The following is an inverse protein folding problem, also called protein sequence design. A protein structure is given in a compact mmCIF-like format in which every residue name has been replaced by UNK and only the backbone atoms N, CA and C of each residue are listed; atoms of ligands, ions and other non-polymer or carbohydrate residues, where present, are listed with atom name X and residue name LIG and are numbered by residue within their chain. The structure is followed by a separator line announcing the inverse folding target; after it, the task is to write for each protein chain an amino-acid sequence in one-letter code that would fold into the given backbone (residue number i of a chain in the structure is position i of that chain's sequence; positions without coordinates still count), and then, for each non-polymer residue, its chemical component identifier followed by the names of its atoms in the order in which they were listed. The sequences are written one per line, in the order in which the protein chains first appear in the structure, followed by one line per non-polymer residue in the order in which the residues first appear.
data_IF_545780804972
#
_entry.id   IF_545780804972
#
_cell.length_a   1.000
_cell.length_b   1.000
_cell.length_c   1.000
_cell.angle_alpha   90.00
_cell.angle_beta   90.00
_cell.angle_gamma   90.00
#
_symmetry.space_group_name_H-M   'P 1'
#
loop_
_entity.id
_entity.type
_entity.pdbx_description
1 polymer ?
#
# COMPACT_ATOMS: atom_id res chain seq x y z
N UNK A 1 43.65 56.36 28.42
CA UNK A 1 42.57 55.05 28.12
C UNK A 1 41.06 55.53 28.77
N UNK A 2 40.10 54.89 28.05
CA UNK A 2 39.06 55.15 28.55
C UNK A 2 39.12 54.33 29.28
N UNK A 3 38.86 54.19 30.73
CA UNK A 3 38.41 52.77 31.93
C UNK A 3 36.98 52.26 31.69
N UNK A 4 37.12 50.78 31.29
CA UNK A 4 36.04 50.59 30.82
C UNK A 4 35.16 49.83 31.98
N UNK A 5 33.79 50.60 32.37
CA UNK A 5 33.16 50.51 33.72
C UNK A 5 32.25 49.48 33.88
N UNK A 6 31.91 48.48 35.16
CA UNK A 6 30.52 48.28 35.29
C UNK A 6 29.10 48.33 34.69
N UNK A 7 28.89 49.42 34.11
CA UNK A 7 27.97 50.27 33.74
C UNK A 7 27.66 49.89 32.21
N UNK A 8 29.32 50.36 31.42
CA UNK A 8 29.38 49.58 30.31
C UNK A 8 29.21 48.82 29.85
N UNK A 9 29.62 47.90 30.67
CA UNK A 9 29.50 46.26 30.20
C UNK A 9 27.98 45.60 30.50
N UNK A 10 27.14 46.37 31.47
CA UNK A 10 25.58 46.06 31.67
C UNK A 10 24.99 46.80 30.46
N UNK A 11 24.93 47.76 29.88
CA UNK A 11 24.65 48.67 28.88
C UNK A 11 25.00 47.78 27.92
N UNK A 12 26.03 47.01 27.38
CA UNK A 12 26.26 46.31 26.03
C UNK A 12 25.45 45.18 26.54
N UNK A 13 25.55 44.01 27.71
CA UNK A 13 24.26 42.71 27.70
C UNK A 13 22.82 43.23 27.92
N UNK A 14 22.64 44.11 28.26
CA UNK A 14 21.12 44.69 28.05
C UNK A 14 21.15 44.51 26.72
N UNK A 15 21.51 45.20 25.44
CA UNK A 15 21.42 45.36 24.10
C UNK A 15 21.74 44.23 23.39
N UNK A 16 22.50 43.35 24.18
CA UNK A 16 23.16 41.91 22.82
C UNK A 16 21.91 40.97 23.09
N UNK A 17 22.09 40.48 24.18
CA UNK A 17 21.25 39.26 24.84
C UNK A 17 19.64 39.07 23.89
N UNK A 18 18.50 40.25 24.19
CA UNK A 18 17.70 39.96 23.44
C UNK A 18 17.77 40.43 21.95
N UNK A 19 19.17 40.44 21.57
CA UNK A 19 19.24 40.91 20.32
C UNK A 19 19.79 39.11 19.93
N UNK A 20 20.47 38.40 20.29
CA UNK A 20 21.19 37.21 20.37
C UNK A 20 19.91 36.26 20.50
N UNK A 21 18.81 36.57 21.28
CA UNK A 21 17.44 35.99 21.82
C UNK A 21 16.61 35.55 20.57
N UNK A 22 16.32 37.25 20.36
CA UNK A 22 15.65 37.40 19.09
C UNK A 22 16.15 36.51 17.56
N UNK A 23 17.49 36.80 17.46
CA UNK A 23 17.87 35.71 16.17
C UNK A 23 17.83 34.13 16.51
N UNK A 24 17.79 33.91 17.51
CA UNK A 24 18.18 32.07 17.82
C UNK A 24 16.57 31.72 17.47
N UNK A 25 15.70 32.42 18.34
CA UNK A 25 13.84 32.22 18.58
C UNK A 25 13.88 32.12 16.46
N UNK A 26 14.26 33.10 16.01
CA UNK A 26 13.92 33.21 14.46
C UNK A 26 14.25 32.25 13.96
N UNK A 27 15.55 31.96 14.14
CA UNK A 27 16.32 30.59 13.36
C UNK A 27 15.37 28.98 13.60
N UNK A 28 15.16 29.30 14.87
CA UNK A 28 14.69 28.22 15.40
C UNK A 28 13.16 27.85 14.59
N UNK A 29 12.09 29.13 14.43
CA UNK A 29 10.96 29.51 13.89
C UNK A 29 10.76 28.91 12.46
N UNK A 30 12.05 29.66 11.66
CA UNK A 30 12.28 28.77 10.28
C UNK A 30 12.41 27.30 9.95
N UNK A 31 13.34 26.90 10.85
CA UNK A 31 13.46 25.30 10.93
C UNK A 31 12.48 24.63 11.16
N UNK A 32 12.04 25.01 11.89
CA UNK A 32 10.26 24.27 12.80
C UNK A 32 9.13 24.27 11.54
N UNK A 33 8.68 25.84 11.07
CA UNK A 33 8.30 25.75 9.53
C UNK A 33 8.98 24.47 8.57
N UNK A 34 10.32 24.96 8.37
CA UNK A 34 10.22 24.26 7.25
C UNK A 34 10.21 22.42 7.45
N UNK A 35 10.58 22.00 8.69
CA UNK A 35 10.06 20.71 9.16
C UNK A 35 8.99 20.37 9.24
N UNK A 36 7.56 21.23 9.53
CA UNK A 36 6.26 21.29 9.17
C UNK A 36 5.94 21.03 7.86
N UNK A 37 6.27 21.76 7.02
CA UNK A 37 5.78 21.80 5.45
C UNK A 37 6.31 20.38 4.90
N UNK A 38 7.65 20.06 5.53
CA UNK A 38 8.03 18.48 5.10
C UNK A 38 7.39 17.03 5.59
N UNK A 39 6.83 17.53 7.04
CA UNK A 39 5.49 16.70 7.15
C UNK A 39 4.18 16.38 6.95
N UNK A 40 3.93 17.95 6.40
CA UNK A 40 2.63 17.81 5.12
C UNK A 40 2.87 17.05 3.98
N UNK A 41 3.89 17.58 3.81
CA UNK A 41 4.19 16.39 2.02
C UNK A 41 4.34 15.14 2.52
N UNK A 42 4.95 14.73 3.91
CA UNK A 42 5.44 13.50 4.22
C UNK A 42 3.70 12.71 4.42
N UNK A 43 2.49 13.41 4.95
CA UNK A 43 1.41 12.84 5.05
C UNK A 43 0.98 12.77 3.95
N UNK A 44 0.77 13.23 2.74
CA UNK A 44 0.26 13.65 1.40
C UNK A 44 0.91 12.02 1.04
N UNK A 45 2.16 11.69 0.75
CA UNK A 45 2.55 10.67 0.60
C UNK A 45 2.06 9.24 0.60
N UNK A 46 1.76 9.31 2.38
CA UNK A 46 1.37 8.72 3.03
C UNK A 46 -0.04 8.03 2.42
N UNK A 47 -1.09 9.33 2.05
CA UNK A 47 -2.23 9.21 1.62
C UNK A 47 -2.38 8.30 0.08
N UNK A 48 -1.38 8.91 -0.96
CA UNK A 48 -1.30 8.73 -1.50
C UNK A 48 -0.99 7.12 -2.10
N UNK A 49 -0.19 6.39 -1.15
CA UNK A 49 0.25 5.45 -1.07
C UNK A 49 -0.82 4.28 -0.34
N UNK A 50 -1.28 4.63 0.65
CA UNK A 50 -2.90 4.06 1.17
C UNK A 50 -3.52 3.71 0.03
N UNK A 51 -4.03 4.78 -0.59
CA UNK A 51 -5.06 4.61 -2.19
C UNK A 51 -4.73 3.75 -2.98
N UNK A 52 -3.41 3.91 -3.13
CA UNK A 52 -2.72 2.98 -4.41
C UNK A 52 -2.09 1.32 -3.75
N UNK A 53 -2.36 1.10 -3.05
CA UNK A 53 -1.98 -0.48 -1.97
C UNK A 53 -3.63 -1.09 -1.89
N UNK A 54 -4.41 -0.16 -1.74
CA UNK A 54 -5.57 -0.63 -1.19
C UNK A 54 -6.55 -0.77 -2.68
N UNK A 55 -5.99 0.00 -3.89
CA UNK A 55 -6.84 -0.11 -5.50
C UNK A 55 -5.78 -1.75 -5.68
N UNK A 56 -4.49 -1.84 -5.08
CA UNK A 56 -4.08 -2.84 -5.77
C UNK A 56 -4.59 -4.63 -5.05
N UNK A 57 -4.96 -4.01 -3.85
CA UNK A 57 -5.57 -5.05 -2.89
C UNK A 57 -6.76 -5.46 -3.86
N UNK A 58 -7.83 -4.40 -4.17
CA UNK A 58 -8.92 -4.65 -4.41
C UNK A 58 -9.29 -5.42 -5.87
N UNK A 59 -7.77 -5.30 -6.55
CA UNK A 59 -8.16 -5.80 -7.79
C UNK A 59 -6.80 -7.36 -7.69
N UNK A 60 -6.50 -7.30 -6.73
CA UNK A 60 -6.09 -8.45 -6.52
C UNK A 60 -7.30 -9.38 -6.27
N UNK A 61 -8.14 -9.44 -5.10
CA UNK A 61 -9.01 -9.90 -4.84
C UNK A 61 -10.19 -9.96 -5.47
N UNK A 62 -10.68 -9.41 -6.67
CA UNK A 62 -11.36 -9.24 -8.21
C UNK A 62 -10.45 -10.33 -9.13
N UNK A 63 -9.11 -10.85 -9.17
CA UNK A 63 -8.80 -11.86 -10.06
C UNK A 63 -8.76 -13.00 -8.94
N UNK A 64 -8.53 -13.27 -7.96
CA UNK A 64 -8.81 -14.50 -7.43
C UNK A 64 -10.06 -14.76 -7.55
N UNK A 65 -11.40 -14.21 -7.36
CA UNK A 65 -12.70 -14.05 -6.83
C UNK A 65 -12.85 -14.90 -8.87
N UNK A 66 -12.48 -14.16 -9.77
CA UNK A 66 -12.73 -14.70 -11.30
C UNK A 66 -12.66 -15.75 -11.50
N UNK A 67 -11.25 -16.22 -10.85
CA UNK A 67 -10.19 -17.00 -10.92
C UNK A 67 -10.56 -18.68 -10.03
N UNK A 68 -11.10 -18.49 -8.97
CA UNK A 68 -11.73 -19.51 -8.39
C UNK A 68 -13.19 -19.82 -8.62
N UNK A 69 -14.26 -18.78 -9.02
CA UNK A 69 -15.24 -19.08 -10.52
C UNK A 69 -14.95 -19.77 -11.92
N UNK A 70 -13.82 -19.31 -12.38
CA UNK A 70 -13.28 -20.45 -13.11
C UNK A 70 -13.08 -21.74 -13.36
N UNK A 71 -12.32 -22.07 -11.77
CA UNK A 71 -12.22 -23.24 -11.38
C UNK A 71 -13.52 -24.39 -10.91
N UNK A 72 -14.18 -23.48 -10.44
CA UNK A 72 -15.71 -24.18 -9.67
C UNK A 72 -15.97 -24.55 -11.50
N UNK A 73 -16.35 -23.70 -12.47
CA UNK A 73 -16.71 -24.12 -13.79
C UNK A 73 -16.18 -24.82 -14.16
N UNK A 74 -15.23 -25.13 -14.44
CA UNK A 74 -14.56 -25.97 -14.70
C UNK A 74 -14.66 -27.55 -14.27
N UNK A 75 -14.70 -27.30 -12.81
CA UNK A 75 -15.16 -29.03 -11.92
C UNK A 75 -16.73 -29.32 -12.46
N UNK A 76 -17.37 -28.51 -12.68
CA UNK A 76 -18.72 -28.63 -12.95
C UNK A 76 -18.79 -29.27 -14.76
N UNK A 77 -18.21 -28.60 -15.38
CA UNK A 77 -18.19 -29.02 -16.82
C UNK A 77 -17.35 -30.51 -16.60
N UNK A 78 -16.45 -31.12 -16.00
CA UNK A 78 -16.01 -32.07 -16.09
C UNK A 78 -16.54 -32.72 -15.51
N UNK A 79 -17.30 -32.73 -14.26
CA UNK A 79 -18.10 -33.54 -13.72
C UNK A 79 -19.52 -33.96 -14.79
N UNK A 80 -20.13 -33.12 -15.60
CA UNK A 80 -20.66 -33.60 -16.70
C UNK A 80 -20.63 -33.80 -17.79
N UNK A 81 -18.90 -33.62 -18.39
CA UNK A 81 -18.84 -34.32 -19.27
C UNK A 81 -18.26 -36.47 -19.13
N UNK A 82 -18.14 -36.28 -17.32
CA UNK A 82 -17.49 -37.82 -17.34
C UNK A 82 -18.73 -38.57 -16.92
N UNK A 83 -20.35 -37.91 -16.51
CA UNK A 83 -21.67 -38.50 -16.80
C UNK A 83 -22.18 -38.92 -18.66
N UNK A 84 -21.36 -37.98 -19.48
CA UNK A 84 -21.45 -38.25 -20.33
C UNK A 84 -21.00 -39.43 -21.22
N UNK A 85 -19.67 -39.70 -20.84
CA UNK A 85 -18.58 -39.95 -21.19
C UNK A 85 -19.15 -41.60 -20.65
N UNK A 86 -19.76 -41.80 -19.55
CA UNK A 86 -20.38 -42.75 -18.66
C UNK A 86 -21.07 -43.39 -19.53
N UNK A 87 -22.37 -42.60 -19.88
CA UNK A 87 -23.79 -43.22 -20.30
C UNK A 87 -23.00 -43.37 -21.72
N UNK A 88 -22.42 -43.04 -22.80
CA UNK A 88 -22.03 -43.42 -23.50
C UNK A 88 -21.25 -44.86 -23.81
N UNK A 89 -20.48 -44.72 -22.51
CA UNK A 89 -20.03 -46.13 -22.83
C UNK A 89 -21.24 -47.27 -22.01
N UNK A 90 -21.86 -47.20 -21.58
CA UNK A 90 -22.93 -47.84 -21.15
C UNK A 90 -24.23 -47.93 -22.34
N UNK A 91 -24.25 -46.87 -23.30
CA UNK A 91 -24.92 -47.26 -24.55
C UNK A 91 -24.55 -48.18 -25.46
N UNK A 92 -23.50 -47.48 -25.81
CA UNK A 92 -22.21 -48.90 -26.73
C UNK A 92 -22.86 -50.24 -26.16
N UNK A 93 -22.18 -50.71 -24.94
CA UNK A 93 -22.22 -51.83 -24.67
C UNK A 93 -23.69 -52.45 -24.64
N UNK A 94 -24.75 -51.48 -24.40
CA UNK A 94 -25.94 -52.31 -24.43
C UNK A 94 -26.24 -52.44 -25.95
N UNK A 95 -25.93 -51.59 -26.58
CA UNK A 95 -26.62 -51.89 -27.96
C UNK A 95 -25.92 -52.23 -29.15
N UNK A 96 -24.45 -52.06 -29.35
CA UNK A 96 -23.93 -52.32 -30.03
C UNK A 96 -22.66 -54.06 -29.84
N UNK A 97 -22.96 -53.67 -28.19
CA UNK A 97 -21.70 -55.55 -27.54
C UNK A 97 -20.23 -54.64 -27.75
N UNK A 98 -19.95 -53.49 -27.76
CA UNK A 98 -19.09 -53.20 -27.58
C UNK A 98 -18.46 -52.63 -26.61
N UNK A 99 -17.16 -52.88 -25.78
CA UNK A 99 -16.76 -52.47 -24.44
C UNK A 99 -15.03 -51.87 -24.83
N UNK A 100 -15.78 -50.15 -24.34
CA UNK A 100 -14.81 -49.00 -24.66
C UNK A 100 -13.85 -49.09 -23.26
N UNK A 101 -12.84 -49.97 -23.45
CA UNK A 101 -11.97 -49.75 -22.11
C UNK A 101 -10.89 -48.53 -22.30
N UNK A 102 -10.79 -47.49 -21.30
CA UNK A 102 -9.95 -46.59 -20.68
C UNK A 102 -8.86 -47.09 -20.73
N UNK A 103 -7.78 -47.41 -21.20
CA UNK A 103 -6.02 -47.49 -21.24
C UNK A 103 -5.84 -46.13 -20.11
N UNK A 104 -4.97 -47.24 -19.05
CA UNK A 104 -4.30 -46.35 -17.90
C UNK A 104 -3.42 -44.75 -18.32
#
# INVERSE_FOLDING_TARGET
MAELTKKDLEDVLDKKLPQYQAAIIEAVDEKFKAVAERFDVIEKKIDDMEIRFNQKLDALMTTLDNFLKRLTDWEQEFNILKYKVDLIKTTLKEKFDIDIRTGA
#
